data_IF_955430562105
#
_entry.id   IF_955430562105
#
_cell.length_a   1.000
_cell.length_b   1.000
_cell.length_c   1.000
_cell.angle_alpha   90.00
_cell.angle_beta   90.00
_cell.angle_gamma   90.00
#
_symmetry.space_group_name_H-M   'P 1'
#
loop_
_entity.id
_entity.type
_entity.pdbx_description
1 polymer ?
#
# COMPACT_ATOMS: atom_id res chain seq x y z
N UNK A 1 -48.72 32.55 -60.33
CA UNK A 1 -49.25 32.75 -59.53
C UNK A 1 -49.48 31.62 -58.47
N UNK A 2 -49.33 31.62 -57.49
CA UNK A 2 -49.88 30.76 -55.95
C UNK A 2 -48.22 29.87 -55.83
N UNK A 3 -48.35 29.53 -54.24
CA UNK A 3 -46.86 29.40 -53.17
C UNK A 3 -47.40 28.26 -52.75
N UNK A 4 -46.83 27.32 -52.38
CA UNK A 4 -46.50 26.38 -51.54
C UNK A 4 -45.47 25.75 -50.88
N UNK A 5 -44.81 26.39 -50.03
CA UNK A 5 -44.01 25.98 -48.99
C UNK A 5 -44.40 24.71 -47.98
N UNK A 6 -43.67 23.76 -47.97
CA UNK A 6 -44.23 22.73 -46.58
C UNK A 6 -42.41 21.96 -46.46
N UNK A 7 -42.62 22.89 -44.88
CA UNK A 7 -41.47 22.43 -44.38
C UNK A 7 -41.85 20.80 -43.68
N UNK A 8 -40.80 20.36 -43.66
CA UNK A 8 -41.02 18.64 -42.97
C UNK A 8 -40.18 19.06 -41.68
N UNK A 9 -40.77 18.76 -40.60
CA UNK A 9 -39.83 19.02 -39.42
C UNK A 9 -39.20 17.62 -39.57
N UNK A 10 -38.22 17.79 -39.23
CA UNK A 10 -37.31 16.08 -38.57
C UNK A 10 -37.03 15.96 -37.16
N UNK A 11 -37.89 14.70 -36.47
CA UNK A 11 -38.06 14.83 -35.04
C UNK A 11 -37.31 13.99 -34.75
N UNK A 12 -35.83 14.42 -34.19
CA UNK A 12 -34.87 13.92 -33.46
C UNK A 12 -35.16 13.17 -32.13
N UNK A 13 -35.53 11.59 -32.42
CA UNK A 13 -35.62 11.29 -31.05
C UNK A 13 -33.73 10.46 -30.81
N UNK A 14 -33.40 11.76 -29.77
CA UNK A 14 -32.29 10.82 -29.14
C UNK A 14 -32.68 10.11 -28.05
N UNK A 15 -32.29 8.84 -28.14
CA UNK A 15 -32.01 7.50 -27.30
C UNK A 15 -30.98 7.87 -26.81
N UNK A 16 -31.28 8.46 -25.25
CA UNK A 16 -30.27 8.12 -23.85
C UNK A 16 -30.04 6.69 -23.61
N UNK A 17 -29.02 6.06 -24.30
CA UNK A 17 -28.34 5.12 -23.57
C UNK A 17 -27.70 5.62 -22.58
N UNK A 18 -28.49 4.78 -20.99
CA UNK A 18 -27.95 4.50 -19.78
C UNK A 18 -26.72 3.45 -19.99
N UNK A 19 -25.62 4.31 -19.91
CA UNK A 19 -24.59 3.38 -19.89
C UNK A 19 -24.57 3.45 -18.32
N UNK A 20 -25.17 2.07 -17.98
CA UNK A 20 -24.92 2.09 -16.30
C UNK A 20 -23.51 1.65 -16.37
N UNK A 21 -22.61 1.77 -15.38
CA UNK A 21 -21.21 1.01 -14.71
C UNK A 21 -21.98 0.21 -14.23
N UNK A 22 -21.58 -1.02 -14.26
CA UNK A 22 -21.70 -1.71 -13.66
C UNK A 22 -20.04 -2.04 -12.67
N UNK A 23 -20.65 -1.73 -11.54
CA UNK A 23 -19.65 -1.48 -10.76
C UNK A 23 -19.13 -3.54 -10.69
N UNK A 24 -17.64 -3.11 -11.15
CA UNK A 24 -17.01 -4.84 -11.43
C UNK A 24 -16.71 -5.30 -9.61
N UNK A 25 -17.64 -6.80 -9.88
CA UNK A 25 -17.11 -7.17 -8.69
C UNK A 25 -15.85 -8.23 -8.18
N UNK A 26 -15.09 -7.91 -9.60
CA UNK A 26 -13.72 -8.50 -9.63
C UNK A 26 -12.89 -7.53 -9.12
N UNK A 27 -12.85 -5.70 -9.36
CA UNK A 27 -12.01 -5.20 -8.98
C UNK A 27 -11.45 -4.86 -7.66
N UNK A 28 -12.16 -4.86 -6.03
CA UNK A 28 -12.11 -5.36 -4.96
C UNK A 28 -10.56 -6.55 -4.75
N UNK A 29 -10.93 -7.75 -5.42
CA UNK A 29 -10.12 -9.15 -4.68
C UNK A 29 -9.06 -8.76 -5.66
N UNK A 30 -8.47 -8.14 -6.92
CA UNK A 30 -7.44 -7.78 -7.69
C UNK A 30 -6.72 -6.72 -7.07
N UNK A 31 -7.44 -5.84 -6.29
CA UNK A 31 -7.18 -4.59 -5.91
C UNK A 31 -6.09 -5.09 -4.58
N UNK A 32 -6.96 -5.83 -3.68
CA UNK A 32 -6.29 -6.73 -2.35
C UNK A 32 -5.20 -7.49 -2.67
N UNK A 33 -5.65 -8.48 -3.83
CA UNK A 33 -3.92 -9.58 -4.32
C UNK A 33 -3.04 -8.65 -4.32
N UNK A 34 -2.92 -7.64 -5.32
CA UNK A 34 -2.03 -6.47 -5.76
C UNK A 34 -1.41 -5.69 -4.57
N UNK A 35 -2.22 -5.32 -3.66
CA UNK A 35 -1.73 -4.43 -2.63
C UNK A 35 -0.63 -5.61 -1.54
N UNK A 36 -1.29 -6.58 -1.71
CA UNK A 36 -0.85 -7.47 -0.77
C UNK A 36 0.57 -8.14 -1.14
N UNK A 37 1.03 -7.99 -2.39
CA UNK A 37 1.99 -8.70 -3.12
C UNK A 37 3.23 -7.41 -3.14
N UNK A 38 2.22 -6.36 -3.65
CA UNK A 38 3.47 -4.93 -3.49
C UNK A 38 3.85 -5.01 -1.79
N UNK A 39 3.21 -5.04 -1.10
CA UNK A 39 3.75 -4.74 0.48
C UNK A 39 4.64 -5.75 0.76
N UNK A 40 4.49 -7.11 -0.04
CA UNK A 40 5.50 -8.19 0.57
C UNK A 40 6.37 -7.71 -0.01
N UNK A 41 6.62 -7.97 -1.75
CA UNK A 41 7.64 -7.34 -2.27
C UNK A 41 8.66 -6.33 -1.75
N UNK A 42 7.63 -5.35 -1.12
CA UNK A 42 9.14 -3.83 -1.05
C UNK A 42 9.10 -4.50 0.78
N UNK A 43 8.85 -5.41 2.06
CA UNK A 43 9.61 -5.57 2.74
C UNK A 43 10.33 -6.78 2.46
N UNK A 44 10.26 -7.37 1.52
CA UNK A 44 11.51 -8.35 0.99
C UNK A 44 12.43 -7.63 0.72
N UNK A 45 12.42 -6.89 -0.23
CA UNK A 45 13.51 -5.98 -0.81
C UNK A 45 14.19 -5.36 0.09
N UNK A 46 13.36 -4.60 1.31
CA UNK A 46 14.41 -4.14 2.21
C UNK A 46 15.11 -5.20 3.26
N UNK A 47 14.28 -6.21 3.43
CA UNK A 47 15.24 -7.14 4.23
C UNK A 47 16.10 -7.71 3.84
N UNK A 48 16.14 -8.01 2.48
CA UNK A 48 17.29 -8.48 1.05
C UNK A 48 18.29 -7.49 1.17
N UNK A 49 18.29 -6.32 1.20
CA UNK A 49 19.26 -5.48 1.00
C UNK A 49 20.14 -4.99 2.38
N UNK A 50 19.68 -5.27 3.41
CA UNK A 50 19.86 -5.40 4.44
C UNK A 50 20.38 -7.16 4.85
N UNK A 51 20.04 -8.16 4.46
CA UNK A 51 20.56 -9.18 4.54
C UNK A 51 20.32 -10.24 5.83
N UNK A 52 20.63 -11.11 6.24
CA UNK A 52 20.74 -12.27 7.53
C UNK A 52 19.25 -12.81 7.48
N UNK A 53 18.98 -13.32 8.60
CA UNK A 53 17.69 -14.01 8.65
C UNK A 53 16.81 -13.56 9.53
N UNK A 54 15.74 -12.79 8.83
CA UNK A 54 14.57 -12.20 9.17
C UNK A 54 13.25 -13.59 9.44
N UNK A 55 12.74 -13.07 10.40
CA UNK A 55 10.89 -13.85 10.49
C UNK A 55 9.88 -13.08 10.88
N UNK A 56 8.86 -13.59 10.10
CA UNK A 56 7.33 -12.67 10.41
C UNK A 56 7.02 -12.95 11.86
N UNK A 57 7.01 -11.71 12.03
CA UNK A 57 6.41 -11.46 13.41
C UNK A 57 5.13 -10.98 13.12
N UNK A 58 4.37 -10.56 12.35
CA UNK A 58 3.09 -10.64 11.31
C UNK A 58 2.40 -10.41 10.62
N UNK A 59 1.30 -11.07 9.78
CA UNK A 59 0.73 -10.63 8.70
C UNK A 59 1.36 -11.33 7.49
N UNK A 60 0.88 -10.81 5.88
CA UNK A 60 0.38 -9.89 5.97
C UNK A 60 -1.28 -10.12 6.42
N UNK A 61 -1.19 -8.67 6.98
CA UNK A 61 -3.31 -9.31 7.77
C UNK A 61 -3.63 -7.98 7.20
N UNK A 62 -5.22 -8.22 7.20
CA UNK A 62 -5.93 -7.58 6.90
C UNK A 62 -6.71 -6.35 7.83
N UNK A 63 -6.71 -5.40 7.95
CA UNK A 63 -6.99 -4.25 8.30
C UNK A 63 -8.24 -3.16 7.97
N UNK A 64 -8.06 -2.34 8.72
CA UNK A 64 -9.31 -1.45 8.28
C UNK A 64 -8.45 0.40 7.66
N UNK A 65 -8.89 0.63 6.91
CA UNK A 65 -8.31 2.10 6.42
C UNK A 65 -9.67 3.12 5.82
N UNK A 66 -9.38 3.82 7.07
CA UNK A 66 -9.90 5.56 6.29
C UNK A 66 -9.74 6.33 5.28
N UNK A 67 -10.36 6.58 4.89
CA UNK A 67 -10.37 7.54 3.75
C UNK A 67 -11.30 8.47 3.28
N UNK A 68 -9.99 9.86 3.31
CA UNK A 68 -10.99 10.89 3.68
C UNK A 68 -12.00 11.39 2.21
N UNK A 69 -13.33 11.63 2.27
CA UNK A 69 -14.54 11.53 1.52
C UNK A 69 -14.54 10.51 0.79
N UNK A 70 -14.24 9.32 1.44
CA UNK A 70 -14.72 8.22 0.60
C UNK A 70 -15.20 6.94 1.89
N UNK A 71 -15.83 6.06 0.99
CA UNK A 71 -16.03 4.85 1.77
C UNK A 71 -14.72 3.80 2.89
N UNK A 72 -14.54 3.59 4.33
CA UNK A 72 -13.65 2.57 4.76
C UNK A 72 -13.41 1.97 3.56
N UNK A 73 -12.06 1.54 3.41
CA UNK A 73 -11.24 0.62 2.82
C UNK A 73 -10.70 -0.70 3.63
N UNK A 74 -10.26 -1.31 2.92
CA UNK A 74 -9.22 -2.24 3.84
C UNK A 74 -7.88 -2.14 3.07
N UNK A 75 -6.93 -2.28 4.16
CA UNK A 75 -5.19 -2.82 3.76
C UNK A 75 -4.94 -3.70 4.03
N UNK A 76 -3.33 -3.77 4.35
CA UNK A 76 -2.61 -5.42 4.47
C UNK A 76 -1.41 -4.32 5.03
N UNK A 77 -0.97 -5.05 6.75
CA UNK A 77 0.14 -5.04 7.57
C UNK A 77 0.66 -6.17 7.16
N UNK A 78 2.25 -5.66 7.62
CA UNK A 78 3.13 -6.62 7.49
C UNK A 78 4.24 -6.31 8.42
N UNK A 79 4.55 -7.17 9.44
CA UNK A 79 5.54 -7.02 9.92
C UNK A 79 6.92 -8.00 9.74
N UNK A 80 8.22 -7.63 9.78
CA UNK A 80 9.09 -8.75 9.91
C UNK A 80 10.07 -8.40 10.85
N UNK A 81 11.02 -9.27 11.63
CA UNK A 81 12.25 -8.68 12.23
C UNK A 81 13.18 -9.53 12.64
N UNK A 82 14.12 -9.39 12.46
CA UNK A 82 15.84 -9.93 12.89
C UNK A 82 15.71 -9.65 14.24
N UNK A 83 16.71 -10.70 15.41
CA UNK A 83 18.03 -10.24 16.40
C UNK A 83 18.98 -9.80 15.18
N UNK A 84 19.14 -8.68 15.47
CA UNK A 84 20.76 -7.92 15.18
C UNK A 84 21.93 -8.94 15.88
N UNK A 85 22.94 -9.54 14.79
CA UNK A 85 23.77 -9.88 15.10
C UNK A 85 25.02 -8.75 16.17
N UNK A 86 25.56 -9.34 16.61
CA UNK A 86 26.74 -9.06 17.47
C UNK A 86 27.59 -7.81 16.27
N UNK A 87 27.79 -6.81 15.96
CA UNK A 87 28.80 -6.28 15.16
C UNK A 87 28.15 -5.57 13.48
N UNK A 88 26.85 -5.48 14.20
CA UNK A 88 26.19 -4.29 12.73
C UNK A 88 26.30 -3.30 12.80
N UNK A 89 25.95 -2.48 12.06
CA UNK A 89 26.17 -0.76 11.76
C UNK A 89 24.81 -0.65 11.29
N UNK A 90 24.10 -0.20 12.61
CA UNK A 90 22.51 0.59 12.28
C UNK A 90 22.80 1.86 11.29
N UNK A 91 23.51 2.75 11.98
CA UNK A 91 23.80 4.02 10.73
C UNK A 91 23.93 3.05 9.49
N UNK A 92 24.72 2.64 9.03
CA UNK A 92 24.53 2.28 7.61
C UNK A 92 23.28 1.54 7.16
N UNK A 93 23.26 0.45 8.08
CA UNK A 93 21.61 -0.13 7.23
C UNK A 93 20.42 1.12 7.55
N UNK A 94 20.47 1.95 7.81
CA UNK A 94 19.40 3.10 7.94
C UNK A 94 19.62 3.68 6.77
N UNK A 95 20.85 4.09 6.43
CA UNK A 95 21.23 5.12 4.98
C UNK A 95 21.23 4.06 3.85
N UNK A 96 21.13 2.74 3.90
CA UNK A 96 20.82 1.62 3.06
C UNK A 96 19.56 1.62 2.74
N UNK A 97 18.27 1.29 3.69
CA UNK A 97 17.44 1.36 3.99
C UNK A 97 16.83 2.79 2.93
N UNK A 98 17.08 3.79 3.38
CA UNK A 98 16.65 4.78 2.96
C UNK A 98 17.33 5.35 1.56
N UNK A 99 18.12 5.07 0.64
CA UNK A 99 18.27 4.98 -0.33
C UNK A 99 17.43 4.09 -1.08
N UNK A 100 17.17 2.67 -0.62
CA UNK A 100 16.15 2.10 -1.29
C UNK A 100 15.15 2.54 -1.45
N UNK A 101 14.33 2.78 -0.14
CA UNK A 101 13.56 3.52 -0.57
C UNK A 101 12.66 4.89 -1.43
N UNK A 102 13.77 5.46 -1.49
CA UNK A 102 13.27 6.88 -1.97
C UNK A 102 13.87 6.33 -3.81
N UNK A 103 14.48 5.40 -4.14
CA UNK A 103 14.29 4.46 -5.21
C UNK A 103 12.97 3.76 -5.47
N UNK A 104 12.17 3.57 -4.75
CA UNK A 104 10.80 3.49 -4.92
C UNK A 104 9.75 4.40 -4.94
N UNK A 105 10.26 5.60 -4.74
CA UNK A 105 9.63 6.85 -4.60
C UNK A 105 9.19 6.61 -3.33
N UNK A 106 9.31 6.38 -2.31
CA UNK A 106 8.64 6.46 -1.02
C UNK A 106 9.85 7.68 -0.38
N UNK A 107 8.89 9.11 -0.01
CA UNK A 107 9.24 9.91 0.67
C UNK A 107 9.79 9.64 2.04
N UNK A 108 10.97 9.64 2.47
CA UNK A 108 11.90 9.49 3.97
C UNK A 108 11.72 10.01 5.06
N UNK A 109 12.42 9.97 6.13
CA UNK A 109 12.53 10.88 7.28
C UNK A 109 13.46 10.06 8.20
N UNK A 110 14.76 10.09 8.29
CA UNK A 110 15.04 9.16 9.36
C UNK A 110 15.26 10.29 10.83
N UNK A 111 15.29 9.32 11.69
CA UNK A 111 14.78 9.55 13.01
C UNK A 111 16.20 9.04 14.09
N UNK A 112 16.02 9.47 15.17
CA UNK A 112 16.96 9.24 16.30
C UNK A 112 16.31 9.33 17.81
N UNK A 113 16.11 7.77 18.71
CA UNK A 113 15.86 8.27 20.12
C UNK A 113 16.70 9.28 20.58
N UNK A 114 16.07 10.28 21.92
CA UNK A 114 17.15 11.00 22.46
C UNK A 114 18.03 10.18 24.08
N UNK A 115 18.32 8.94 23.71
CA UNK A 115 18.98 8.28 24.20
C UNK A 115 20.29 8.28 24.10
N UNK A 116 21.38 8.02 25.50
CA UNK A 116 22.91 7.37 25.26
C UNK A 116 23.18 6.37 24.12
N UNK A 117 22.54 5.80 23.59
CA UNK A 117 22.29 4.60 22.80
C UNK A 117 21.22 4.94 21.58
N UNK A 118 20.90 5.75 21.29
CA UNK A 118 20.06 6.02 20.04
C UNK A 118 19.17 4.49 19.07
N UNK A 119 17.94 4.49 19.69
CA UNK A 119 17.48 3.73 18.11
C UNK A 119 17.38 4.49 16.95
N UNK A 120 17.94 3.64 16.15
CA UNK A 120 18.18 4.62 14.84
C UNK A 120 16.96 3.92 14.00
N UNK A 121 16.44 4.76 13.02
CA UNK A 121 15.38 4.37 12.18
C UNK A 121 14.95 5.13 10.78
N UNK A 122 14.18 5.04 9.84
CA UNK A 122 13.66 5.71 9.18
C UNK A 122 12.37 5.35 8.94
N UNK A 123 11.20 6.58 8.51
CA UNK A 123 9.88 6.28 7.96
C UNK A 123 10.34 6.51 6.75
N UNK A 124 9.15 5.70 6.22
CA UNK A 124 9.04 6.14 4.80
C UNK A 124 7.10 6.08 4.39
N UNK A 125 6.85 7.31 3.43
CA UNK A 125 5.51 6.77 2.72
C UNK A 125 5.23 7.36 1.57
N UNK A 126 4.25 6.79 0.83
CA UNK A 126 3.91 7.27 -0.79
C UNK A 126 4.64 5.79 -1.93
N UNK A 127 4.74 6.41 -2.57
CA UNK A 127 4.69 5.09 -3.59
C UNK A 127 4.04 4.13 -3.54
N UNK A 128 4.61 2.51 -3.50
CA UNK A 128 3.52 1.73 -3.04
C UNK A 128 3.13 1.06 -1.52
N UNK A 129 3.24 2.09 -0.56
CA UNK A 129 3.12 2.10 0.95
C UNK A 129 2.43 2.85 1.31
N UNK A 130 1.43 2.62 1.96
CA UNK A 130 0.68 3.64 2.79
C UNK A 130 1.54 4.49 3.99
N UNK A 131 2.18 3.91 4.75
CA UNK A 131 4.08 3.92 5.54
C UNK A 131 4.37 2.55 5.31
N UNK A 132 5.78 2.84 5.65
CA UNK A 132 6.95 1.55 6.07
C UNK A 132 7.87 2.32 7.22
N UNK A 133 8.45 1.24 7.97
CA UNK A 133 9.22 1.91 8.80
C UNK A 133 10.26 0.62 8.98
N UNK A 134 11.48 1.70 9.26
CA UNK A 134 12.76 0.59 9.25
C UNK A 134 12.97 0.69 10.73
N UNK A 135 12.73 -0.04 12.35
CA UNK A 135 13.53 0.28 13.42
C UNK A 135 14.91 -0.70 13.71
N UNK A 136 16.07 0.30 13.48
CA UNK A 136 17.33 -0.71 13.70
C UNK A 136 18.00 -0.61 15.34
N UNK A 137 17.26 -1.14 16.33
CA UNK A 137 17.29 -1.24 17.50
C UNK A 137 18.57 -2.19 17.92
N UNK A 138 19.97 -1.79 18.57
CA UNK A 138 21.00 -2.69 18.58
C UNK A 138 21.03 -3.87 19.27
N UNK A 139 19.90 -4.43 19.13
CA UNK A 139 19.67 -5.85 19.64
C UNK A 139 18.21 -6.32 19.10
N UNK A 140 17.59 -6.29 18.29
CA UNK A 140 16.60 -6.16 16.72
C UNK A 140 16.51 -5.08 16.02
N UNK A 141 16.18 -5.36 14.96
CA UNK A 141 15.90 -4.94 13.73
C UNK A 141 14.60 -5.23 13.46
N UNK A 142 13.05 -4.21 12.71
CA UNK A 142 12.27 -4.60 12.18
C UNK A 142 11.83 -3.92 11.38
N UNK A 143 11.49 -4.54 10.02
CA UNK A 143 10.15 -3.55 9.24
C UNK A 143 8.81 -3.55 9.44
N UNK A 144 8.34 -2.29 8.96
CA UNK A 144 6.57 -2.78 9.40
C UNK A 144 5.89 -2.16 8.60
N UNK A 145 5.39 -2.32 7.61
CA UNK A 145 4.47 -1.81 6.28
C UNK A 145 3.36 -1.69 6.38
N UNK A 146 2.63 -0.80 5.93
CA UNK A 146 1.22 -0.72 5.78
C UNK A 146 1.07 -0.25 4.02
N UNK A 147 0.17 -1.19 3.55
CA UNK A 147 -0.54 -0.93 1.75
C UNK A 147 -1.05 0.26 1.80
N UNK A 148 -1.37 0.44 0.45
CA UNK A 148 -1.89 1.25 0.12
C UNK A 148 -3.66 0.95 0.26
N UNK A 149 -4.31 1.75 0.28
CA UNK A 149 -5.89 1.46 0.67
C UNK A 149 -6.55 1.10 -0.48
N UNK A 150 -7.49 -0.02 -0.36
CA UNK A 150 -8.03 -0.58 -1.04
C UNK A 150 -9.83 -0.77 -1.23
N UNK A 151 -10.40 -0.95 -2.06
CA UNK A 151 -12.13 -1.19 -1.88
C UNK A 151 -11.87 -2.54 -1.30
N UNK A 152 -13.32 -2.64 -0.58
CA UNK A 152 -13.28 -3.97 0.35
C UNK A 152 -13.37 -3.74 1.83
N UNK A 153 -13.84 -5.11 2.35
CA UNK A 153 -14.08 -5.54 3.61
C UNK A 153 -13.13 -6.28 4.44
N UNK A 154 -12.06 -6.29 5.28
CA UNK A 154 -11.67 -7.01 6.17
C UNK A 154 -12.31 -8.23 6.60
N UNK A 155 -13.95 -8.17 6.45
CA UNK A 155 -14.72 -9.32 6.35
C UNK A 155 -14.45 -10.14 5.61
N UNK A 156 -14.51 -10.02 3.76
CA UNK A 156 -14.43 -10.46 3.21
C UNK A 156 -12.90 -11.18 2.53
N UNK A 157 -12.15 -10.58 3.12
CA UNK A 157 -10.74 -11.07 3.13
C UNK A 157 -10.22 -12.17 3.65
N UNK A 158 -11.17 -12.04 5.37
CA UNK A 158 -11.02 -13.12 6.08
C UNK A 158 -11.87 -14.24 5.62
N UNK A 159 -13.17 -14.29 4.91
CA UNK A 159 -14.21 -15.05 4.58
C UNK A 159 -12.94 -15.75 3.39
N UNK A 160 -12.85 -14.83 2.59
CA UNK A 160 -11.91 -15.91 1.15
C UNK A 160 -10.94 -16.81 1.86
N UNK A 161 -10.55 -16.81 2.55
CA UNK A 161 -9.32 -17.42 2.88
C UNK A 161 -9.67 -19.31 3.46
N UNK A 162 -11.38 -19.23 4.21
CA UNK A 162 -12.12 -20.43 4.62
C UNK A 162 -12.31 -21.54 3.16
N UNK A 163 -12.52 -20.66 1.70
CA UNK A 163 -13.02 -21.83 0.99
C UNK A 163 -12.14 -22.83 -0.03
#
# INVERSE_FOLDING_TARGET
MSRGTSWIAVLVVTAAVLTACSADPGGSGTDASHAKRSIVDVVEHTTESIGGDWSVYSGPAAEHCERAGAAPGARWSYVVERTAPDGVDPAADVERVEQEWNELEITTERFASGSADPLLGVRGAGGPVTSIGFDAFPQRYSVTAESTCFDGSVAELRGAGRS
#
